data_IF_922820939389
#
_entry.id   IF_922820939389
#
_cell.length_a   1.000
_cell.length_b   1.000
_cell.length_c   1.000
_cell.angle_alpha   90.00
_cell.angle_beta   90.00
_cell.angle_gamma   90.00
#
_symmetry.space_group_name_H-M   'P 1'
#
loop_
_entity.id
_entity.type
_entity.pdbx_description
1 polymer ?
#
# COMPACT_ATOMS: atom_id res chain seq x y z
N UNK A 1 -26.63 19.18 4.18
CA UNK A 1 -25.34 19.32 3.52
C UNK A 1 -24.55 19.00 4.68
N UNK A 2 -24.60 18.67 5.98
CA UNK A 2 -24.14 18.14 7.39
C UNK A 2 -24.01 16.92 7.14
N UNK A 3 -24.70 16.23 6.67
CA UNK A 3 -24.59 14.69 6.87
C UNK A 3 -23.55 14.15 5.82
N UNK A 4 -23.49 14.66 4.36
CA UNK A 4 -22.74 14.47 3.54
C UNK A 4 -21.08 14.83 3.95
N UNK A 5 -21.14 15.68 4.76
CA UNK A 5 -19.27 16.17 5.67
C UNK A 5 -19.18 14.97 6.46
N UNK A 6 -20.07 14.33 7.02
CA UNK A 6 -19.47 12.86 8.21
C UNK A 6 -19.48 11.23 6.95
N UNK A 7 -20.23 11.57 5.68
CA UNK A 7 -20.04 10.46 5.14
C UNK A 7 -18.59 10.24 4.50
N UNK A 8 -17.97 11.46 4.31
CA UNK A 8 -16.80 11.08 3.45
C UNK A 8 -15.81 10.71 3.86
N UNK A 9 -15.13 11.63 5.68
CA UNK A 9 -14.55 10.42 6.31
C UNK A 9 -14.59 9.28 6.68
N UNK A 10 -16.19 8.29 6.81
CA UNK A 10 -16.01 7.59 7.25
C UNK A 10 -15.81 6.35 5.88
N UNK A 11 -15.92 7.21 4.31
CA UNK A 11 -15.73 6.47 3.44
C UNK A 11 -14.41 6.30 3.08
N UNK A 12 -13.49 7.08 3.37
CA UNK A 12 -12.20 7.63 3.78
C UNK A 12 -11.88 6.29 4.31
N UNK A 13 -11.84 6.42 5.51
CA UNK A 13 -11.55 5.34 5.86
C UNK A 13 -12.09 3.91 6.18
N UNK A 14 -13.18 3.72 5.37
CA UNK A 14 -13.47 1.90 4.92
C UNK A 14 -12.22 1.57 3.92
N UNK A 15 -11.96 2.76 2.82
CA UNK A 15 -11.06 2.35 1.66
C UNK A 15 -10.02 2.19 2.11
N UNK A 16 -9.25 2.84 3.25
CA UNK A 16 -7.83 3.01 3.75
C UNK A 16 -7.58 1.63 4.78
N UNK A 17 -8.75 1.12 5.34
CA UNK A 17 -8.85 -0.16 5.20
C UNK A 17 -8.72 -1.79 4.72
N UNK A 18 -9.71 -1.10 3.33
CA UNK A 18 -9.53 -2.46 2.31
C UNK A 18 -7.99 -2.42 1.79
N UNK A 19 -7.13 -1.22 1.83
CA UNK A 19 -5.88 -1.11 1.00
C UNK A 19 -5.21 -1.56 2.08
N UNK A 20 -5.28 -1.42 3.67
CA UNK A 20 -4.10 -2.22 4.61
C UNK A 20 -4.12 -3.61 4.03
N UNK A 21 -5.76 -4.18 3.96
CA UNK A 21 -5.97 -5.99 4.09
C UNK A 21 -5.15 -6.48 2.66
N UNK A 22 -5.44 -5.47 1.65
CA UNK A 22 -4.70 -5.76 0.07
C UNK A 22 -3.39 -6.08 0.40
N UNK A 23 -2.83 -4.90 1.17
CA UNK A 23 -1.33 -4.56 1.05
C UNK A 23 -0.82 -6.15 1.82
N UNK A 24 -1.10 -6.15 3.23
CA UNK A 24 -1.28 -7.55 4.01
C UNK A 24 -1.52 -8.65 3.52
N UNK A 25 -2.34 -8.92 2.18
CA UNK A 25 -2.18 -9.95 1.51
C UNK A 25 -1.24 -10.26 0.71
N UNK A 26 -0.87 -9.21 -0.12
CA UNK A 26 0.18 -9.08 -0.96
C UNK A 26 1.27 -9.52 -0.15
N UNK A 27 1.77 -8.90 0.83
CA UNK A 27 2.94 -9.16 1.65
C UNK A 27 3.44 -10.23 2.04
N UNK A 28 2.04 -11.40 2.25
CA UNK A 28 1.82 -12.30 2.78
C UNK A 28 1.86 -13.51 1.66
N UNK A 29 1.09 -13.18 0.56
CA UNK A 29 1.50 -14.17 -0.44
C UNK A 29 2.54 -13.90 -0.75
N UNK A 30 3.59 -12.54 -1.28
CA UNK A 30 5.53 -12.73 -0.94
C UNK A 30 5.94 -13.54 -0.37
N UNK A 31 5.52 -13.46 1.20
CA UNK A 31 6.43 -13.91 2.03
C UNK A 31 6.21 -15.94 1.78
N UNK A 32 4.90 -16.14 1.19
CA UNK A 32 4.73 -17.58 1.11
C UNK A 32 5.44 -18.23 0.24
N UNK A 33 5.69 -16.84 -1.33
CA UNK A 33 5.73 -17.26 -2.65
C UNK A 33 7.69 -17.28 -2.20
N UNK A 34 8.66 -17.02 -1.02
CA UNK A 34 9.64 -16.89 -0.60
C UNK A 34 10.30 -17.93 0.55
N UNK A 35 8.93 -18.13 1.12
CA UNK A 35 9.18 -19.16 2.57
C UNK A 35 8.48 -20.74 2.18
N UNK A 36 8.02 -21.00 1.15
CA UNK A 36 6.76 -22.22 1.62
C UNK A 36 7.81 -23.23 0.37
N UNK A 37 8.30 -23.84 0.08
CA UNK A 37 9.16 -24.91 -0.59
C UNK A 37 8.08 -25.60 -1.33
N UNK A 38 7.05 -26.10 -0.77
CA UNK A 38 5.64 -26.52 -2.17
C UNK A 38 5.73 -25.00 -3.44
N UNK A 39 5.70 -23.96 -2.99
CA UNK A 39 5.18 -23.31 -3.95
C UNK A 39 6.99 -22.30 -4.81
N UNK A 40 7.79 -22.15 -4.03
CA UNK A 40 9.06 -21.47 -4.03
C UNK A 40 9.46 -22.66 -5.37
N UNK A 41 9.32 -24.11 -4.95
CA UNK A 41 10.57 -24.54 -5.90
C UNK A 41 10.26 -24.81 -7.07
N UNK A 42 8.60 -24.99 -7.70
CA UNK A 42 7.83 -25.51 -8.84
C UNK A 42 7.83 -23.98 -9.66
N UNK A 43 7.61 -22.63 -9.14
CA UNK A 43 7.91 -21.60 -9.70
C UNK A 43 9.11 -21.30 -9.84
N UNK A 44 10.67 -21.53 -9.20
CA UNK A 44 11.30 -21.23 -9.56
C UNK A 44 12.46 -22.34 -11.33
N UNK A 45 11.82 -23.04 -11.10
CA UNK A 45 11.92 -24.08 -12.15
C UNK A 45 11.90 -23.88 -13.36
N UNK A 46 10.20 -24.20 -12.86
CA UNK A 46 9.21 -23.64 -14.78
C UNK A 46 9.39 -22.53 -14.77
N UNK A 47 9.45 -21.36 -14.47
CA UNK A 47 9.26 -19.52 -14.76
C UNK A 47 10.35 -19.05 -13.93
N UNK A 48 11.58 -18.85 -14.02
CA UNK A 48 12.43 -18.38 -13.19
C UNK A 48 12.28 -17.10 -13.24
N UNK A 49 12.25 -16.28 -14.48
CA UNK A 49 12.00 -14.69 -15.05
C UNK A 49 10.68 -14.36 -14.22
N UNK A 50 10.04 -14.92 -13.83
CA UNK A 50 8.44 -14.24 -13.85
C UNK A 50 8.47 -14.65 -12.25
N UNK A 51 9.47 -15.64 -11.63
CA UNK A 51 10.01 -15.55 -10.15
C UNK A 51 10.22 -14.39 -9.86
N UNK A 52 11.28 -14.15 -10.39
CA UNK A 52 12.18 -12.94 -9.74
C UNK A 52 11.40 -11.35 -10.06
N UNK A 53 10.42 -11.59 -10.79
CA UNK A 53 9.96 -10.23 -11.29
C UNK A 53 8.46 -10.44 -9.69
N UNK A 54 7.76 -11.54 -9.65
CA UNK A 54 6.96 -11.46 -8.93
C UNK A 54 7.97 -11.36 -7.32
N UNK A 55 9.05 -11.62 -7.19
CA UNK A 55 9.11 -11.72 -5.90
C UNK A 55 9.81 -10.46 -5.73
N UNK A 56 10.10 -9.58 -6.41
CA UNK A 56 10.19 -7.55 -6.29
C UNK A 56 9.18 -6.84 -5.92
N UNK A 57 7.75 -7.49 -6.96
CA UNK A 57 6.48 -6.57 -7.46
C UNK A 57 5.78 -6.97 -6.25
N UNK A 58 5.53 -8.03 -5.93
CA UNK A 58 4.87 -7.88 -5.05
C UNK A 58 4.88 -7.67 -3.57
N UNK A 59 6.33 -7.70 -3.17
CA UNK A 59 6.50 -6.71 -1.78
C UNK A 59 6.38 -5.22 -1.99
N UNK A 60 6.87 -4.71 -3.05
CA UNK A 60 7.04 -3.43 -3.78
C UNK A 60 6.05 -2.70 -3.54
N UNK A 61 4.63 -3.67 -4.13
CA UNK A 61 3.24 -2.89 -4.06
C UNK A 61 2.12 -3.04 -3.02
N UNK A 62 2.76 -4.04 -2.39
CA UNK A 62 2.34 -4.16 -0.72
C UNK A 62 2.89 -3.02 0.04
N UNK A 63 4.37 -2.73 0.00
CA UNK A 63 4.75 -1.47 0.62
C UNK A 63 4.38 -0.22 0.05
N UNK A 64 4.22 0.07 -0.86
CA UNK A 64 3.48 1.31 -1.74
C UNK A 64 2.16 1.23 -1.15
N UNK A 65 1.51 0.10 -0.96
CA UNK A 65 -0.27 0.47 -0.62
C UNK A 65 -0.41 0.92 0.76
N UNK A 66 0.82 0.18 1.36
CA UNK A 66 0.76 0.13 3.27
C UNK A 66 1.35 2.04 3.42
N UNK A 67 2.05 2.05 2.93
CA UNK A 67 2.49 3.44 2.46
C UNK A 67 1.09 4.55 2.12
N UNK A 68 0.71 4.42 1.21
CA UNK A 68 -0.41 5.46 0.46
C UNK A 68 -1.59 5.23 1.48
N UNK A 69 -1.85 4.29 2.83
CA UNK A 69 -2.89 3.86 3.60
C UNK A 69 -2.27 4.75 4.40
N UNK A 70 -1.45 4.36 5.04
CA UNK A 70 -0.62 5.68 6.21
C UNK A 70 -0.41 6.85 5.57
N UNK A 71 -0.59 7.56 4.44
CA UNK A 71 -0.47 8.79 4.06
C UNK A 71 -2.03 9.48 4.13
N UNK A 72 -3.03 8.29 3.84
CA UNK A 72 -4.39 8.78 3.80
C UNK A 72 -4.54 9.10 4.85
N UNK A 73 -4.18 8.28 6.37
CA UNK A 73 -4.79 8.18 7.59
C UNK A 73 -3.62 9.76 8.45
N UNK A 74 -2.76 10.13 7.75
CA UNK A 74 -1.73 11.19 8.67
C UNK A 74 -3.10 12.24 7.78
N UNK A 75 -2.87 12.02 6.80
CA UNK A 75 -3.74 13.74 6.24
C UNK A 75 -5.00 14.02 6.70
N UNK A 76 -5.63 12.68 7.35
CA UNK A 76 -7.11 12.67 7.88
C UNK A 76 -6.92 13.37 8.80
N UNK A 77 -5.59 12.76 10.08
CA UNK A 77 -5.17 13.13 11.26
C UNK A 77 -4.74 14.79 11.72
N UNK A 78 -3.48 14.68 10.23
CA UNK A 78 -2.90 15.90 10.17
C UNK A 78 -4.33 17.26 10.65
N UNK A 79 -4.05 18.29 11.67
CA UNK A 79 -4.75 19.56 11.69
C UNK A 79 -4.44 20.37 10.01
N UNK A 80 -5.20 21.86 9.76
CA UNK A 80 -5.27 22.05 8.50
C UNK A 80 -3.58 22.67 7.96
N UNK A 81 -2.46 22.77 9.38
CA UNK A 81 -1.51 23.90 8.97
C UNK A 81 -0.52 22.53 8.89
N UNK A 82 -0.62 21.49 8.82
CA UNK A 82 0.37 20.39 8.61
C UNK A 82 0.10 19.57 7.64
N UNK A 83 -1.20 19.65 6.78
CA UNK A 83 -1.51 19.43 5.77
C UNK A 83 -0.88 20.29 4.55
N UNK A 84 -0.44 21.23 4.93
CA UNK A 84 0.32 22.26 3.49
C UNK A 84 1.17 21.90 3.96
N UNK A 85 2.05 21.29 4.67
CA UNK A 85 3.36 21.03 5.06
C UNK A 85 3.65 19.47 4.37
N UNK A 86 2.55 18.80 4.56
CA UNK A 86 2.55 17.51 3.59
C UNK A 86 2.62 17.57 2.40
N UNK A 87 1.81 18.45 1.90
CA UNK A 87 1.43 18.72 0.65
C UNK A 87 3.06 19.41 -0.50
N UNK A 88 3.28 20.47 0.39
CA UNK A 88 4.82 20.59 -0.18
C UNK A 88 6.13 19.63 -0.23
N UNK A 89 6.01 18.41 1.08
CA UNK A 89 6.89 17.89 0.75
C UNK A 89 7.05 16.82 -0.07
N UNK A 90 5.44 16.16 -0.54
CA UNK A 90 5.26 15.60 -1.80
C UNK A 90 5.68 16.01 -3.37
N UNK A 91 5.03 17.22 -3.04
CA UNK A 91 5.29 18.14 -4.29
C UNK A 91 6.97 18.05 -4.51
N UNK A 92 7.56 18.61 -3.19
CA UNK A 92 8.79 18.56 -3.84
C UNK A 92 9.58 17.06 -3.87
N UNK A 93 9.19 15.99 -3.74
CA UNK A 93 9.66 14.78 -3.59
C UNK A 93 9.23 14.54 -5.36
N UNK A 94 8.20 14.72 -5.88
CA UNK A 94 8.02 14.44 -7.40
C UNK A 94 8.54 15.15 -8.21
N UNK A 95 9.38 16.19 -8.27
CA UNK A 95 9.83 17.16 -8.92
C UNK A 95 11.24 16.82 -8.97
N UNK A 96 11.85 16.08 -8.14
CA UNK A 96 13.22 15.11 -8.13
C UNK A 96 13.47 14.20 -8.66
#
# INVERSE_FOLDING_TARGET
MARASRVYPALLLHINLLLVLFAGAMLATAARLKWDPSAYIPARELLPAEYRSAACVLPAAGLALLLLAHLALTALSCRPPTRRVLLVVVQNTLLS
#
